data_IF_089417508621
#
_entry.id   IF_089417508621
#
_cell.length_a   1.000
_cell.length_b   1.000
_cell.length_c   1.000
_cell.angle_alpha   90.00
_cell.angle_beta   90.00
_cell.angle_gamma   90.00
#
_symmetry.space_group_name_H-M   'P 1'
#
loop_
_entity.id
_entity.type
_entity.pdbx_description
1 polymer ?
#
# COMPACT_ATOMS: atom_id res chain seq x y z
N UNK A 1 -41.31 76.94 7.44
CA UNK A 1 -40.46 78.03 6.28
C UNK A 1 -38.97 78.21 6.62
N UNK A 2 -38.22 78.52 5.37
CA UNK A 2 -38.51 78.50 3.87
C UNK A 2 -38.16 77.22 3.52
N UNK A 3 -37.72 76.69 2.17
CA UNK A 3 -38.78 76.92 0.96
C UNK A 3 -37.41 76.36 -0.07
N UNK A 4 -37.96 75.39 -1.20
CA UNK A 4 -37.61 75.55 -2.47
C UNK A 4 -36.07 75.26 -2.63
N UNK A 5 -35.64 74.51 -3.82
CA UNK A 5 -35.71 74.30 -5.04
C UNK A 5 -35.16 73.13 -5.68
N UNK A 6 -36.04 72.45 -6.13
CA UNK A 6 -35.81 72.74 -8.13
C UNK A 6 -35.03 71.15 -8.67
N UNK A 7 -35.55 70.38 -9.05
CA UNK A 7 -36.24 70.31 -10.45
C UNK A 7 -35.46 70.19 -11.86
N UNK A 8 -35.54 68.83 -12.22
CA UNK A 8 -35.25 68.10 -13.68
C UNK A 8 -35.08 66.84 -13.86
N UNK A 9 -36.13 66.06 -14.52
CA UNK A 9 -36.72 65.87 -15.77
C UNK A 9 -35.47 64.86 -16.32
N UNK A 10 -34.93 63.57 -16.78
CA UNK A 10 -36.37 63.24 -18.28
C UNK A 10 -35.84 61.48 -17.86
N UNK A 11 -37.42 61.23 -18.30
CA UNK A 11 -37.39 59.71 -18.83
C UNK A 11 -36.28 58.74 -19.88
N UNK A 12 -36.75 57.80 -19.78
CA UNK A 12 -35.67 56.69 -20.74
C UNK A 12 -36.44 55.44 -20.90
N UNK A 13 -37.30 54.35 -20.97
CA UNK A 13 -37.25 53.12 -21.60
C UNK A 13 -37.32 52.06 -20.49
N UNK A 14 -37.70 50.81 -20.99
CA UNK A 14 -37.95 49.69 -20.58
C UNK A 14 -37.56 49.04 -21.66
N UNK A 15 -37.02 47.90 -21.28
CA UNK A 15 -36.33 46.68 -22.15
C UNK A 15 -36.34 45.75 -21.43
N UNK A 16 -37.67 44.76 -21.71
CA UNK A 16 -37.22 43.46 -20.55
C UNK A 16 -36.50 42.46 -21.25
N UNK A 17 -36.05 41.99 -20.50
CA UNK A 17 -35.20 40.72 -21.35
C UNK A 17 -35.42 39.38 -20.30
N UNK A 18 -36.42 38.38 -20.22
CA UNK A 18 -36.70 37.43 -19.55
C UNK A 18 -35.51 36.32 -19.78
N UNK A 19 -34.54 36.34 -19.04
CA UNK A 19 -33.70 34.67 -19.19
C UNK A 19 -34.84 33.97 -18.42
N UNK A 20 -35.06 32.95 -19.32
CA UNK A 20 -35.75 31.62 -18.89
C UNK A 20 -34.90 31.05 -17.93
N UNK A 21 -35.36 30.91 -16.78
CA UNK A 21 -34.94 29.74 -15.50
C UNK A 21 -35.16 27.75 -15.93
N UNK A 22 -33.84 27.51 -16.70
CA UNK A 22 -34.11 25.85 -17.49
C UNK A 22 -33.49 25.13 -16.24
N UNK A 23 -34.62 25.10 -15.45
CA UNK A 23 -34.31 23.98 -14.19
C UNK A 23 -33.82 22.70 -15.72
N UNK A 24 -32.71 22.24 -15.03
CA UNK A 24 -32.03 21.30 -16.20
C UNK A 24 -31.87 19.80 -15.28
N UNK A 25 -32.84 19.11 -14.73
CA UNK A 25 -33.06 18.16 -14.44
C UNK A 25 -31.64 17.17 -14.84
N UNK A 26 -30.45 17.41 -14.62
CA UNK A 26 -29.74 16.03 -14.89
C UNK A 26 -29.93 14.81 -14.17
N UNK A 27 -30.17 13.59 -15.45
CA UNK A 27 -30.72 12.51 -14.29
C UNK A 27 -29.13 12.07 -14.07
N UNK A 28 -29.05 11.73 -12.51
CA UNK A 28 -27.97 11.02 -12.23
C UNK A 28 -27.66 9.67 -12.50
N UNK A 29 -27.10 9.52 -13.56
CA UNK A 29 -26.19 8.19 -13.51
C UNK A 29 -25.52 7.62 -12.58
N UNK A 30 -26.34 6.15 -12.00
CA UNK A 30 -25.88 6.04 -11.01
C UNK A 30 -24.20 5.82 -10.74
N UNK A 31 -24.10 6.39 -10.05
CA UNK A 31 -22.27 6.61 -9.75
C UNK A 31 -21.93 5.13 -9.04
N UNK A 32 -21.93 3.82 -9.84
CA UNK A 32 -21.30 2.68 -9.47
C UNK A 32 -20.33 2.88 -8.10
N UNK A 33 -20.35 2.03 -7.12
CA UNK A 33 -19.31 2.35 -5.85
C UNK A 33 -18.07 1.95 -6.36
N UNK A 34 -16.76 3.08 -6.49
CA UNK A 34 -15.61 2.03 -6.73
C UNK A 34 -15.13 1.95 -5.46
N UNK A 35 -14.65 0.65 -6.30
CA UNK A 35 -13.96 -0.06 -4.91
C UNK A 35 -13.21 0.58 -4.31
N UNK A 36 -13.32 1.11 -2.92
CA UNK A 36 -12.67 1.83 -2.05
C UNK A 36 -11.40 0.68 -1.46
N UNK A 37 -10.26 0.78 -1.65
CA UNK A 37 -9.44 0.33 -1.11
C UNK A 37 -9.15 0.68 0.22
N UNK A 38 -9.65 0.55 1.40
CA UNK A 38 -9.64 0.63 2.26
C UNK A 38 -7.85 0.39 3.04
N UNK A 39 -7.00 1.32 3.52
CA UNK A 39 -5.88 1.12 4.04
C UNK A 39 -5.70 0.02 4.55
N UNK A 40 -6.22 -0.67 5.73
CA UNK A 40 -6.69 -2.34 6.26
C UNK A 40 -6.11 -3.43 5.04
N UNK A 41 -6.56 -3.16 4.27
CA UNK A 41 -6.36 -3.91 3.05
C UNK A 41 -4.77 -4.04 2.18
N UNK A 42 -3.99 -3.10 2.79
CA UNK A 42 -2.77 -3.02 2.55
C UNK A 42 -1.98 -4.13 2.91
N UNK A 43 -0.93 -4.41 2.00
CA UNK A 43 0.31 -5.53 2.93
C UNK A 43 1.52 -4.21 2.99
N UNK A 44 1.89 -4.42 4.06
CA UNK A 44 2.74 -4.04 4.54
C UNK A 44 4.07 -4.59 4.74
N UNK A 45 5.43 -4.35 3.79
CA UNK A 45 6.80 -5.01 4.18
C UNK A 45 7.51 -4.16 5.39
N UNK A 46 7.88 -4.91 6.32
CA UNK A 46 8.38 -4.70 7.32
C UNK A 46 9.87 -4.76 7.84
N UNK A 47 10.64 -4.14 8.36
CA UNK A 47 11.84 -4.57 9.05
C UNK A 47 11.72 -3.94 10.31
N UNK A 48 12.66 -4.72 11.49
CA UNK A 48 13.28 -4.21 12.26
C UNK A 48 13.87 -2.90 12.41
N UNK A 49 12.95 -2.12 13.44
CA UNK A 49 13.26 -0.81 14.27
C UNK A 49 14.62 -0.14 13.37
N UNK A 50 15.91 -1.09 14.14
CA UNK A 50 17.29 -1.03 13.88
C UNK A 50 17.95 -0.95 12.58
N UNK A 51 16.81 -1.56 11.57
CA UNK A 51 17.39 -1.91 10.02
C UNK A 51 17.16 -0.27 9.54
N UNK A 52 18.57 0.28 8.57
CA UNK A 52 18.47 1.27 7.88
C UNK A 52 17.43 1.68 6.64
N UNK A 53 16.97 0.48 6.51
CA UNK A 53 16.61 0.84 4.94
C UNK A 53 15.16 1.12 5.10
N UNK A 54 14.91 2.29 4.24
CA UNK A 54 13.73 3.04 4.60
C UNK A 54 12.73 3.13 3.12
N UNK A 55 13.19 2.91 2.38
CA UNK A 55 12.74 2.73 1.00
C UNK A 55 13.66 1.43 -0.09
N UNK A 56 12.86 0.87 -0.32
CA UNK A 56 12.84 0.04 -1.81
C UNK A 56 12.42 -0.25 -2.65
N UNK A 57 12.86 -0.45 -4.00
CA UNK A 57 12.49 0.01 -5.46
C UNK A 57 11.47 -2.14 -5.42
N UNK A 58 10.90 -2.03 -5.92
CA UNK A 58 9.66 -2.98 -6.35
C UNK A 58 11.12 -4.56 -6.73
N UNK A 59 11.85 -3.69 -7.36
CA UNK A 59 12.97 -4.40 -8.23
C UNK A 59 14.19 -5.14 -7.24
N UNK A 60 14.27 -4.69 -6.26
CA UNK A 60 15.17 -4.92 -5.04
C UNK A 60 15.01 -5.61 -3.76
N UNK A 61 13.23 -5.52 -3.97
CA UNK A 61 12.45 -5.85 -3.40
C UNK A 61 12.23 -7.54 -3.40
N UNK A 62 11.98 -7.69 -5.07
CA UNK A 62 12.03 -8.90 -5.58
C UNK A 62 13.17 -9.66 -5.43
N UNK A 63 14.13 -9.14 -5.56
CA UNK A 63 16.04 -9.59 -5.23
C UNK A 63 16.07 -9.84 -3.77
N UNK A 64 15.46 -9.42 -3.03
CA UNK A 64 15.49 -9.63 -1.47
C UNK A 64 14.80 -10.96 -1.35
N UNK A 65 13.42 -10.64 -1.39
CA UNK A 65 13.09 -12.21 -1.37
C UNK A 65 13.03 -13.31 -1.92
N UNK A 66 13.55 -13.24 -3.59
CA UNK A 66 14.89 -14.01 -3.75
C UNK A 66 15.64 -14.80 -3.21
N UNK A 67 16.51 -14.34 -1.97
CA UNK A 67 17.30 -14.39 -1.76
C UNK A 67 18.66 -14.23 -2.35
N UNK A 68 18.36 -13.66 -3.47
CA UNK A 68 19.53 -13.01 -4.37
C UNK A 68 20.47 -11.87 -3.92
N UNK A 69 19.57 -11.33 -2.52
CA UNK A 69 20.52 -10.44 -1.71
C UNK A 69 21.02 -10.96 -0.17
N UNK A 70 22.05 -11.30 0.10
CA UNK A 70 22.09 -11.87 1.19
C UNK A 70 22.33 -10.87 3.10
N UNK A 71 22.64 -9.95 1.86
CA UNK A 71 22.77 -8.56 3.62
C UNK A 71 22.66 -7.39 3.38
N UNK A 72 21.92 -6.45 4.52
CA UNK A 72 22.09 -5.45 4.14
C UNK A 72 22.87 -4.24 3.89
N UNK A 73 22.85 -3.12 3.33
CA UNK A 73 23.89 -2.15 3.59
C UNK A 73 24.92 -1.97 4.58
N UNK A 74 24.06 -2.06 6.24
CA UNK A 74 24.99 -1.95 7.31
C UNK A 74 25.52 -3.40 7.41
N UNK A 75 25.87 -4.23 6.39
CA UNK A 75 26.40 -5.63 6.65
C UNK A 75 25.61 -6.72 7.46
N UNK A 76 24.33 -6.34 7.90
CA UNK A 76 22.99 -7.46 8.51
C UNK A 76 23.17 -8.25 7.53
N UNK A 77 23.11 -9.57 7.74
CA UNK A 77 22.20 -10.84 7.38
C UNK A 77 20.98 -10.93 7.02
N UNK A 78 20.66 -11.02 5.93
CA UNK A 78 19.20 -10.83 5.81
C UNK A 78 18.33 -12.03 5.84
N UNK A 79 17.04 -11.72 7.05
CA UNK A 79 16.21 -13.19 7.20
C UNK A 79 15.33 -12.81 6.34
N UNK A 80 14.99 -13.45 5.50
CA UNK A 80 13.76 -13.64 5.04
C UNK A 80 12.51 -14.14 5.52
N UNK A 81 11.42 -13.63 6.32
CA UNK A 81 9.99 -14.41 7.04
C UNK A 81 8.93 -14.19 5.69
N UNK A 82 8.51 -15.45 5.83
CA UNK A 82 7.30 -15.76 5.14
C UNK A 82 5.88 -16.08 5.86
N UNK A 83 5.09 -16.01 5.30
CA UNK A 83 3.84 -16.46 5.84
C UNK A 83 3.40 -17.91 5.21
N UNK A 84 2.65 -18.98 6.41
CA UNK A 84 2.37 -20.32 5.68
C UNK A 84 2.13 -20.55 4.54
N UNK A 85 1.98 -21.29 3.70
CA UNK A 85 1.20 -21.72 2.15
C UNK A 85 -0.50 -21.59 2.84
N UNK A 86 -1.06 -20.70 1.57
CA UNK A 86 -2.48 -20.70 1.74
C UNK A 86 -2.93 -19.31 2.21
N UNK A 87 -2.09 -18.54 3.02
CA UNK A 87 -2.30 -17.45 3.57
C UNK A 87 -2.44 -16.34 2.41
N UNK A 88 -2.95 -15.65 2.08
CA UNK A 88 -3.54 -14.77 1.49
C UNK A 88 -2.58 -13.39 1.71
N UNK A 89 -1.61 -13.14 2.49
CA UNK A 89 -0.52 -12.08 1.94
C UNK A 89 0.38 -12.94 1.63
N UNK A 90 0.45 -14.26 1.36
CA UNK A 90 1.84 -14.74 1.15
C UNK A 90 1.33 -15.23 -0.75
N UNK A 91 0.17 -15.16 -1.11
CA UNK A 91 -0.33 -15.18 -1.59
C UNK A 91 -0.09 -13.32 -2.95
N UNK A 92 -0.25 -12.48 -2.23
CA UNK A 92 0.48 -11.18 -2.97
C UNK A 92 1.56 -11.18 -3.13
N UNK A 93 2.63 -11.41 -1.84
CA UNK A 93 4.16 -11.56 -2.03
C UNK A 93 4.41 -12.37 -3.07
N UNK A 94 4.03 -13.53 -3.50
CA UNK A 94 4.47 -14.36 -4.82
C UNK A 94 4.25 -14.20 -5.73
N UNK A 95 2.93 -13.28 -5.85
CA UNK A 95 2.14 -12.59 -6.68
C UNK A 95 3.22 -11.37 -7.37
N UNK A 96 2.76 -10.50 -6.98
CA UNK A 96 3.18 -9.17 -7.00
C UNK A 96 4.46 -9.02 -6.57
N UNK A 97 5.23 -9.37 -5.96
CA UNK A 97 6.95 -9.82 -5.67
C UNK A 97 7.66 -10.46 -6.05
N UNK A 98 7.16 -11.87 -6.43
CA UNK A 98 8.48 -13.05 -6.64
C UNK A 98 7.78 -13.20 -8.08
N UNK A 99 6.64 -12.57 -8.55
CA UNK A 99 6.06 -13.22 -9.67
C UNK A 99 6.27 -14.77 -9.72
N UNK A 100 5.88 -15.87 -8.82
CA UNK A 100 5.88 -16.95 -8.65
C UNK A 100 4.91 -17.58 -7.91
N UNK A 101 4.57 -18.61 -8.37
CA UNK A 101 3.70 -19.62 -7.69
C UNK A 101 4.46 -19.88 -6.48
N UNK A 102 3.15 -21.11 -5.83
CA UNK A 102 4.10 -21.39 -4.59
C UNK A 102 4.76 -23.02 -4.71
N UNK A 103 4.65 -23.49 -6.31
CA UNK A 103 5.74 -24.69 -6.42
C UNK A 103 6.68 -23.91 -6.68
N UNK A 104 7.11 -22.75 -7.85
CA UNK A 104 8.42 -22.30 -8.19
C UNK A 104 8.87 -21.58 -7.21
N UNK A 105 8.13 -20.92 -6.07
CA UNK A 105 8.98 -20.57 -5.09
C UNK A 105 10.13 -21.64 -4.06
N UNK A 106 8.98 -22.37 -4.02
CA UNK A 106 9.75 -23.71 -2.97
C UNK A 106 10.81 -24.45 -3.70
N UNK A 107 10.36 -24.77 -5.23
CA UNK A 107 11.68 -25.16 -5.89
C UNK A 107 12.83 -24.68 -6.40
N UNK A 108 12.63 -22.39 -6.52
CA UNK A 108 13.84 -21.47 -6.23
C UNK A 108 14.73 -21.94 -5.08
N UNK A 109 14.06 -21.81 -3.64
CA UNK A 109 14.80 -22.06 -2.81
C UNK A 109 15.33 -23.45 -2.44
N UNK A 110 14.83 -24.64 -2.91
CA UNK A 110 15.15 -25.69 -2.59
C UNK A 110 16.66 -26.02 -3.53
N UNK A 111 16.67 -25.27 -4.79
CA UNK A 111 17.32 -25.20 -5.40
C UNK A 111 19.04 -24.61 -5.26
N UNK A 112 18.47 -23.36 -4.93
CA UNK A 112 19.21 -22.07 -4.49
C UNK A 112 19.97 -23.14 -3.65
N UNK A 113 19.59 -23.23 -2.30
CA UNK A 113 20.47 -23.81 -0.89
C UNK A 113 21.11 -24.52 -1.05
N UNK A 114 21.18 -25.60 -2.31
CA UNK A 114 21.71 -27.22 -2.65
C UNK A 114 22.79 -26.55 -3.71
N UNK A 115 22.96 -25.20 -4.52
CA UNK A 115 23.53 -24.90 -5.22
C UNK A 115 24.59 -24.10 -4.42
N UNK A 116 24.29 -23.64 -3.65
CA UNK A 116 24.81 -22.46 -3.04
C UNK A 116 24.13 -20.91 -3.10
N UNK A 117 23.55 -20.77 -3.49
CA UNK A 117 23.24 -19.70 -4.56
C UNK A 117 22.30 -18.50 -3.60
N UNK A 118 21.79 -19.62 -2.70
CA UNK A 118 21.10 -18.93 -1.64
C UNK A 118 21.34 -19.24 -0.44
N UNK A 119 21.98 -18.83 0.19
CA UNK A 119 22.66 -18.50 1.91
C UNK A 119 21.65 -19.39 2.60
N UNK A 120 20.52 -18.79 2.69
CA UNK A 120 19.42 -19.26 3.56
C UNK A 120 18.13 -19.79 3.70
N UNK A 121 17.57 -20.25 3.66
CA UNK A 121 16.00 -20.81 3.18
C UNK A 121 15.14 -19.85 4.22
N UNK A 122 14.08 -19.20 3.62
CA UNK A 122 13.12 -18.40 4.60
C UNK A 122 12.57 -19.04 5.91
N UNK A 123 12.34 -18.36 6.86
CA UNK A 123 11.78 -18.06 7.88
C UNK A 123 10.29 -18.57 7.97
N UNK A 124 9.46 -19.92 7.98
CA UNK A 124 7.91 -19.97 7.76
C UNK A 124 7.26 -19.53 9.15
N UNK A 125 6.40 -18.63 9.43
CA UNK A 125 5.31 -18.22 10.29
C UNK A 125 3.99 -18.58 10.35
N UNK A 126 3.28 -18.96 11.27
CA UNK A 126 1.75 -19.34 10.87
C UNK A 126 1.15 -18.19 10.95
N UNK A 127 1.13 -17.22 11.51
CA UNK A 127 0.47 -15.78 12.54
C UNK A 127 1.03 -14.20 12.13
N UNK A 128 0.39 -13.04 11.88
CA UNK A 128 1.11 -11.92 11.59
C UNK A 128 1.87 -11.49 12.88
N UNK A 129 1.31 -11.86 14.87
CA UNK A 129 1.47 -12.11 15.31
C UNK A 129 3.37 -12.38 15.80
N UNK A 130 3.65 -13.77 15.03
CA UNK A 130 4.62 -14.56 15.02
C UNK A 130 5.74 -13.66 14.00
N UNK A 131 5.12 -13.66 13.05
CA UNK A 131 5.68 -12.51 12.00
C UNK A 131 6.62 -10.79 12.46
N UNK A 132 5.47 -10.47 13.54
CA UNK A 132 6.05 -9.20 13.96
C UNK A 132 6.64 -9.38 15.16
N UNK A 133 6.56 -10.63 15.71
CA UNK A 133 8.07 -10.91 16.95
C UNK A 133 9.06 -11.09 16.47
N UNK A 134 8.87 -12.12 15.14
CA UNK A 134 10.47 -12.39 14.72
C UNK A 134 11.26 -11.18 13.93
N UNK A 135 10.34 -10.14 13.84
CA UNK A 135 11.07 -9.19 12.77
C UNK A 135 11.56 -8.27 13.99
N UNK A 136 10.65 -7.56 14.97
CA UNK A 136 11.42 -7.36 16.29
C UNK A 136 12.45 -7.57 16.82
N UNK A 137 12.61 -8.97 17.02
CA UNK A 137 13.83 -9.81 17.66
C UNK A 137 14.72 -10.20 16.93
N UNK A 138 15.18 -10.10 15.52
CA UNK A 138 15.68 -10.27 14.89
C UNK A 138 16.09 -9.35 13.60
N UNK A 139 17.13 -8.57 13.94
CA UNK A 139 17.44 -6.52 13.75
C UNK A 139 17.27 -6.71 11.80
N UNK A 140 17.89 -8.10 11.38
CA UNK A 140 18.44 -8.12 9.68
C UNK A 140 17.03 -8.44 8.96
N UNK A 141 16.08 -9.27 10.03
CA UNK A 141 14.56 -9.67 9.54
C UNK A 141 14.17 -8.46 8.56
N UNK A 142 13.18 -9.14 7.69
CA UNK A 142 12.32 -8.78 6.54
C UNK A 142 11.12 -9.62 6.47
N UNK A 143 9.96 -9.20 6.40
CA UNK A 143 8.68 -9.86 6.25
C UNK A 143 7.36 -8.81 5.78
N UNK A 144 6.08 -9.28 5.88
CA UNK A 144 5.59 -8.78 5.04
C UNK A 144 4.47 -8.79 6.73
N UNK A 145 3.22 -7.96 7.16
CA UNK A 145 2.27 -7.70 7.51
C UNK A 145 0.78 -6.57 6.85
N UNK A 146 -0.10 -7.15 7.33
CA UNK A 146 -1.11 -6.30 6.54
C UNK A 146 -1.05 -4.69 8.02
N UNK A 147 -1.83 -3.74 7.19
CA UNK A 147 -1.42 -2.66 7.96
C UNK A 147 -2.16 -2.53 9.41
N UNK A 148 -3.36 -3.07 9.18
CA UNK A 148 -4.41 -3.49 10.52
C UNK A 148 -3.45 -4.55 11.42
N UNK A 149 -2.67 -5.16 10.96
CA UNK A 149 -1.25 -5.93 12.40
C UNK A 149 0.00 -5.07 12.53
N UNK A 150 -0.19 -4.25 11.84
CA UNK A 150 1.17 -3.34 12.54
C UNK A 150 1.23 -2.34 13.93
N UNK A 151 2.46 -2.85 14.43
CA UNK A 151 2.09 -1.95 16.04
C UNK A 151 3.84 -0.89 15.74
N UNK A 152 3.74 -0.49 16.49
CA UNK A 152 5.35 0.56 16.99
C UNK A 152 6.85 -0.52 17.19
N UNK A 153 6.43 -1.40 16.93
CA UNK A 153 7.45 -2.63 17.61
C UNK A 153 8.35 -2.77 16.13
N UNK A 154 7.94 -2.55 15.23
CA UNK A 154 8.13 -2.66 13.33
C UNK A 154 8.10 -1.92 12.36
N UNK A 155 9.59 -1.04 11.67
CA UNK A 155 9.05 -0.34 11.06
C UNK A 155 8.58 -0.88 9.27
N UNK A 156 7.46 0.04 8.57
CA UNK A 156 7.00 -0.45 7.62
C UNK A 156 8.16 0.38 6.51
N UNK A 157 8.69 -0.18 5.37
CA UNK A 157 9.87 0.49 4.38
C UNK A 157 8.73 0.89 3.29
N UNK A 158 8.98 1.86 2.66
CA UNK A 158 8.69 2.40 1.65
C UNK A 158 8.52 1.71 0.47
N UNK A 159 7.96 1.39 -0.77
CA UNK A 159 8.03 0.81 -2.00
C UNK A 159 7.99 1.53 -2.96
N UNK A 160 8.69 1.27 -3.65
CA UNK A 160 8.55 2.50 -5.06
C UNK A 160 8.74 3.95 -4.64
N UNK A 161 8.89 4.23 -3.52
CA UNK A 161 9.22 5.51 -2.68
C UNK A 161 7.15 6.10 -2.17
N UNK A 162 6.50 5.15 -2.07
CA UNK A 162 5.30 4.91 -1.33
C UNK A 162 5.02 3.81 -0.03
N UNK A 163 4.52 4.37 0.98
CA UNK A 163 4.03 3.45 2.25
C UNK A 163 2.76 3.30 1.90
N UNK A 164 2.52 2.46 2.16
CA UNK A 164 1.53 1.98 2.74
C UNK A 164 0.31 2.68 2.73
N UNK A 165 0.10 3.62 3.59
CA UNK A 165 -1.11 4.49 3.45
C UNK A 165 -1.17 5.25 2.07
N UNK A 166 -0.32 5.78 1.08
CA UNK A 166 0.03 6.35 -0.03
C UNK A 166 -0.87 5.79 -1.26
N UNK A 167 -1.43 7.14 -1.75
CA UNK A 167 -2.37 6.48 -2.87
C UNK A 167 -1.30 6.15 -3.97
N UNK A 168 -1.86 4.67 -4.87
CA UNK A 168 -1.07 4.02 -6.13
C UNK A 168 0.05 3.05 -5.24
N UNK A 169 -0.37 2.98 -3.73
CA UNK A 169 0.57 1.62 -3.29
C UNK A 169 0.28 0.34 -4.17
N UNK A 170 1.27 -0.29 -4.29
CA UNK A 170 0.97 -1.42 -5.30
C UNK A 170 0.37 -2.66 -4.42
N UNK A 171 0.73 -2.84 -3.09
CA UNK A 171 0.50 -4.07 -2.47
C UNK A 171 -0.69 -4.09 -1.85
N UNK A 172 -1.71 -5.12 -2.20
CA UNK A 172 -3.17 -4.92 -1.84
C UNK A 172 -3.44 -6.80 -1.43
N UNK A 173 -4.10 -6.96 -0.78
CA UNK A 173 -3.99 -8.18 -0.04
C UNK A 173 -5.99 -8.18 0.32
N UNK A 174 -6.80 -9.48 -0.08
CA UNK A 174 -7.84 -9.68 -0.13
C UNK A 174 -8.46 -9.17 1.57
N UNK A 175 -9.58 -8.54 1.82
CA UNK A 175 -10.21 -8.76 3.07
C UNK A 175 -10.18 -10.10 4.15
N UNK A 176 -9.82 -10.04 5.55
CA UNK A 176 -9.77 -11.34 5.98
C UNK A 176 -11.37 -11.65 5.77
N UNK A 177 -11.46 -12.99 5.29
CA UNK A 177 -13.27 -14.01 5.21
C UNK A 177 -13.51 -13.82 6.64
N UNK A 178 -14.35 -13.11 7.39
CA UNK A 178 -15.09 -13.57 8.34
C UNK A 178 -15.93 -14.56 8.37
N UNK A 179 -15.86 -15.32 9.43
CA UNK A 179 -16.14 -16.83 9.59
C UNK A 179 -17.63 -16.64 10.70
#
# INVERSE_FOLDING_TARGET
MPRLAGLLFILASAVFSMAAVSLAFAPTLGRLPEPQITTEQNLAIVVSLSNPVENLSMAELRRVFLGERSHWPNGRRITLVMMEPGQPERAVVLRDICQMNETDFNNHFLHGVFTGEVLVSPKTLATPVGVRKFVFNVPGAIGYLRVSDLDSSVKAVRVDERGPEDKGYKLHVPPRSSK
#
